data_IF_067297629360
#
_entry.id   IF_067297629360
#
_cell.length_a   1.000
_cell.length_b   1.000
_cell.length_c   1.000
_cell.angle_alpha   90.00
_cell.angle_beta   90.00
_cell.angle_gamma   90.00
#
_symmetry.space_group_name_H-M   'P 1'
#
loop_
_entity.id
_entity.type
_entity.pdbx_description
1 polymer ?
#
# COMPACT_ATOMS: atom_id res chain seq x y z
N UNK A 1 -7.30 -62.64 -14.12
CA UNK A 1 -6.72 -63.06 -13.43
C UNK A 1 -5.55 -62.33 -13.97
N UNK A 2 -4.51 -61.58 -12.67
CA UNK A 2 -3.46 -60.04 -12.40
C UNK A 2 -1.83 -61.00 -12.75
N UNK A 3 -1.34 -59.70 -12.82
CA UNK A 3 -0.03 -60.19 -12.71
C UNK A 3 1.43 -60.33 -14.29
N UNK A 4 1.77 -59.78 -14.41
CA UNK A 4 3.19 -58.96 -13.73
C UNK A 4 4.33 -57.70 -14.42
N UNK A 5 4.26 -56.63 -14.37
CA UNK A 5 5.55 -56.24 -13.25
C UNK A 5 6.72 -56.46 -13.83
N UNK A 6 7.19 -55.35 -14.84
CA UNK A 6 8.74 -55.18 -14.75
C UNK A 6 8.87 -53.55 -15.10
N UNK A 7 9.04 -52.29 -13.92
CA UNK A 7 10.08 -52.46 -13.39
C UNK A 7 10.92 -51.44 -14.60
N UNK A 8 11.18 -50.21 -14.66
CA UNK A 8 11.97 -49.45 -15.31
C UNK A 8 12.18 -48.22 -14.66
N UNK A 9 13.45 -47.97 -14.31
CA UNK A 9 14.22 -46.62 -13.07
C UNK A 9 14.45 -45.81 -14.23
N UNK A 10 14.55 -44.75 -14.56
CA UNK A 10 15.52 -43.76 -14.32
C UNK A 10 15.32 -42.23 -14.33
N UNK A 11 15.66 -41.85 -13.45
CA UNK A 11 16.00 -40.66 -13.03
C UNK A 11 15.75 -39.17 -12.72
N UNK A 12 15.53 -39.20 -11.60
CA UNK A 12 14.68 -37.35 -11.27
C UNK A 12 16.16 -37.05 -11.70
N UNK A 13 15.41 -35.64 -12.37
CA UNK A 13 16.43 -34.36 -12.73
C UNK A 13 16.00 -33.56 -11.28
N UNK A 14 16.72 -33.10 -10.71
CA UNK A 14 17.46 -32.76 -9.44
C UNK A 14 17.63 -31.24 -9.99
N UNK A 15 17.06 -30.01 -10.17
CA UNK A 15 17.63 -28.79 -10.43
C UNK A 15 17.53 -27.75 -9.32
N UNK A 16 18.84 -28.05 -8.82
CA UNK A 16 19.18 -27.09 -7.29
C UNK A 16 19.93 -26.11 -8.45
N UNK A 17 18.71 -24.77 -7.98
CA UNK A 17 18.99 -23.59 -8.10
C UNK A 17 19.51 -23.13 -7.17
N UNK A 18 21.19 -22.54 -7.01
CA UNK A 18 21.93 -21.96 -6.32
C UNK A 18 21.49 -20.46 -6.26
N UNK A 19 20.69 -19.85 -5.09
CA UNK A 19 20.28 -18.84 -5.26
C UNK A 19 21.65 -17.71 -4.30
N UNK A 20 22.95 -17.34 -4.55
CA UNK A 20 23.73 -16.42 -3.68
C UNK A 20 23.44 -15.47 -3.92
N UNK A 21 22.88 -15.41 -2.29
CA UNK A 21 22.92 -14.41 -1.40
C UNK A 21 24.04 -13.00 -1.09
N UNK A 22 24.33 -12.30 -1.81
CA UNK A 22 24.98 -11.39 -1.54
C UNK A 22 24.81 -10.58 -0.41
N UNK A 23 26.06 -10.69 0.16
CA UNK A 23 25.75 -10.26 1.89
C UNK A 23 26.03 -8.75 1.52
N UNK A 24 25.03 -7.68 2.10
CA UNK A 24 25.46 -6.38 2.16
C UNK A 24 26.29 -6.08 3.61
N UNK A 25 27.35 -5.60 3.73
CA UNK A 25 27.93 -4.82 4.63
C UNK A 25 27.47 -3.86 5.18
N UNK A 26 26.40 -3.50 5.84
CA UNK A 26 26.09 -1.96 6.56
C UNK A 26 27.23 -1.76 7.55
N UNK A 27 28.40 -0.94 6.67
CA UNK A 27 29.37 0.06 7.98
C UNK A 27 28.49 0.86 8.75
N UNK A 28 28.36 0.85 9.79
CA UNK A 28 27.73 1.96 10.85
C UNK A 28 29.00 2.35 11.29
N UNK A 29 28.94 3.61 10.93
CA UNK A 29 30.23 4.70 10.91
C UNK A 29 29.64 5.57 12.95
N UNK A 30 30.22 5.12 13.72
CA UNK A 30 30.31 5.77 14.89
C UNK A 30 30.34 7.20 15.32
N UNK A 31 29.07 7.53 15.86
CA UNK A 31 29.42 8.70 16.27
C UNK A 31 30.11 9.33 17.76
N UNK A 32 31.62 9.97 17.20
CA UNK A 32 32.32 10.34 18.22
C UNK A 32 32.27 10.68 19.18
N UNK A 33 32.67 10.57 20.41
CA UNK A 33 32.44 11.44 21.59
C UNK A 33 32.20 13.12 21.96
N UNK A 34 31.97 13.42 23.43
CA UNK A 34 31.37 14.74 23.53
C UNK A 34 32.91 15.89 23.62
N UNK A 35 32.78 16.57 23.76
CA UNK A 35 33.21 17.67 24.28
C UNK A 35 32.49 18.65 25.38
N UNK A 36 32.74 19.11 26.27
CA UNK A 36 32.74 19.82 26.99
C UNK A 36 33.02 21.60 27.12
N UNK A 37 32.29 22.65 27.31
CA UNK A 37 33.10 23.55 28.13
C UNK A 37 32.21 24.49 27.15
N UNK A 38 32.23 25.74 27.81
CA UNK A 38 31.23 26.11 29.31
C UNK A 38 30.30 27.54 28.91
N UNK A 39 29.52 27.34 30.33
CA UNK A 39 28.41 28.40 30.41
C UNK A 39 29.20 29.99 29.89
N UNK A 40 27.95 30.83 29.11
CA UNK A 40 27.74 32.09 29.32
C UNK A 40 26.95 32.41 28.67
N UNK A 41 25.34 32.96 29.02
CA UNK A 41 24.22 33.03 28.52
C UNK A 41 24.22 35.12 28.41
N UNK A 42 23.63 34.99 27.14
CA UNK A 42 23.04 36.42 26.97
C UNK A 42 21.72 35.88 26.52
N UNK A 43 20.44 36.49 27.32
CA UNK A 43 19.26 36.07 27.26
C UNK A 43 19.31 36.81 25.67
N UNK A 44 18.85 36.21 24.50
CA UNK A 44 18.24 36.50 23.39
C UNK A 44 16.94 35.73 22.86
N UNK A 45 15.86 36.57 23.01
CA UNK A 45 14.56 35.98 22.55
C UNK A 45 14.18 35.74 21.15
N UNK A 46 14.96 33.95 21.31
CA UNK A 46 14.77 33.91 19.95
C UNK A 46 13.32 33.39 19.61
N UNK A 47 12.45 34.15 18.51
CA UNK A 47 10.85 33.51 18.24
C UNK A 47 11.82 32.28 17.89
N UNK A 48 10.98 30.94 18.14
CA UNK A 48 10.89 29.87 18.10
C UNK A 48 10.15 29.67 16.41
N UNK A 49 10.63 29.68 15.35
CA UNK A 49 10.08 29.48 14.46
C UNK A 49 9.81 28.14 14.43
N UNK A 50 8.94 27.80 14.46
CA UNK A 50 8.16 26.44 14.65
C UNK A 50 8.34 26.12 13.56
N UNK A 51 9.70 25.37 13.42
CA UNK A 51 9.64 24.26 11.67
C UNK A 51 8.31 23.47 12.10
N UNK A 52 7.14 23.80 10.79
CA UNK A 52 6.27 23.36 10.65
C UNK A 52 6.06 21.97 9.55
N UNK A 53 7.04 21.29 9.79
CA UNK A 53 7.39 20.53 8.62
C UNK A 53 6.38 18.87 9.00
N UNK A 54 5.39 19.02 8.09
CA UNK A 54 4.69 18.04 8.76
C UNK A 54 5.09 16.63 8.46
N UNK A 55 5.80 15.92 9.54
CA UNK A 55 6.42 14.67 9.09
C UNK A 55 5.95 13.88 9.77
N UNK A 56 4.46 13.53 9.98
CA UNK A 56 4.00 12.67 9.46
C UNK A 56 2.90 12.28 8.74
N UNK A 57 3.05 13.44 8.01
CA UNK A 57 1.99 13.09 6.65
C UNK A 57 2.45 13.02 5.40
N UNK A 58 2.56 12.76 4.28
CA UNK A 58 2.99 12.63 3.34
C UNK A 58 1.56 13.40 2.35
N UNK A 59 1.93 13.85 0.99
CA UNK A 59 0.82 14.23 0.19
C UNK A 59 1.02 13.55 -0.78
N UNK A 60 -0.04 12.74 -1.18
CA UNK A 60 -0.03 11.25 -2.15
C UNK A 60 -1.33 12.02 -3.05
N UNK A 61 -1.55 11.38 -4.29
CA UNK A 61 -2.06 11.66 -5.62
C UNK A 61 -2.63 10.15 -5.77
N UNK A 62 -4.03 10.42 -5.54
CA UNK A 62 -4.66 9.09 -5.92
C UNK A 62 -5.09 8.82 -7.47
N UNK A 63 -5.19 7.79 -7.90
CA UNK A 63 -5.69 7.60 -9.53
C UNK A 63 -7.05 6.73 -8.97
N UNK A 64 -8.10 6.81 -9.11
CA UNK A 64 -9.29 6.18 -8.65
C UNK A 64 -10.15 6.34 -10.19
N UNK A 65 -10.33 4.76 -10.20
CA UNK A 65 -11.34 4.37 -11.66
C UNK A 65 -12.46 4.62 -11.32
N UNK A 66 -13.23 4.37 -10.44
CA UNK A 66 -14.68 4.40 -9.77
C UNK A 66 -15.15 4.40 -8.67
N UNK A 67 -16.23 4.92 -8.07
CA UNK A 67 -16.28 5.09 -6.93
C UNK A 67 -17.89 4.29 -6.71
N UNK A 68 -18.41 3.78 -5.56
CA UNK A 68 -19.33 3.02 -5.19
C UNK A 68 -19.69 2.44 -3.83
N UNK A 69 -20.96 2.08 -3.19
CA UNK A 69 -20.84 1.64 -1.73
C UNK A 69 -21.68 0.41 -1.99
N UNK A 70 -21.27 0.17 -3.31
CA UNK A 70 -21.70 -1.76 -3.56
C UNK A 70 -20.28 -2.55 -4.17
N UNK A 71 -19.60 -3.18 -2.79
CA UNK A 71 -18.86 -3.56 -3.00
C UNK A 71 -18.58 -4.57 -4.12
N UNK A 72 -19.86 -5.72 -4.43
CA UNK A 72 -19.63 -6.25 -5.99
C UNK A 72 -19.25 -5.96 -6.82
N UNK A 73 -19.84 -4.75 -7.13
CA UNK A 73 -19.61 -4.03 -8.42
C UNK A 73 -18.06 -3.68 -8.25
N UNK A 74 -17.52 -2.86 -7.53
CA UNK A 74 -16.27 -2.60 -7.95
C UNK A 74 -15.41 -3.43 -8.11
N UNK A 75 -15.68 -4.85 -7.26
CA UNK A 75 -14.85 -6.05 -7.02
C UNK A 75 -14.93 -6.17 -8.17
N UNK A 76 -15.72 -6.86 -9.26
CA UNK A 76 -16.02 -6.92 -10.79
C UNK A 76 -15.44 -6.05 -11.69
N UNK A 77 -15.65 -5.10 -11.52
CA UNK A 77 -15.09 -3.86 -12.04
C UNK A 77 -13.58 -3.90 -12.08
N UNK A 78 -13.00 -3.93 -10.55
CA UNK A 78 -11.40 -4.50 -10.34
C UNK A 78 -10.56 -5.52 -11.39
N UNK A 79 -11.35 -7.06 -11.42
CA UNK A 79 -10.89 -7.62 -12.05
C UNK A 79 -10.93 -7.48 -13.81
N UNK A 80 -11.95 -6.92 -13.95
CA UNK A 80 -12.09 -6.51 -15.74
C UNK A 80 -10.73 -5.36 -16.05
N UNK A 81 -10.15 -4.54 -15.08
CA UNK A 81 -9.33 -3.47 -15.34
C UNK A 81 -8.53 -4.31 -15.20
N UNK A 82 -7.93 -5.24 -13.97
CA UNK A 82 -6.82 -6.02 -13.88
C UNK A 82 -6.57 -7.17 -15.69
N UNK A 83 -7.53 -7.05 -16.33
CA UNK A 83 -7.52 -8.22 -17.40
C UNK A 83 -6.79 -6.78 -18.59
N UNK A 84 -7.65 -5.70 -18.72
CA UNK A 84 -7.65 -4.91 -19.42
C UNK A 84 -6.15 -4.38 -19.20
N UNK A 85 -5.42 -3.78 -18.49
CA UNK A 85 -4.07 -2.93 -18.06
C UNK A 85 -3.23 -4.08 -17.62
N UNK A 86 -3.19 -5.10 -17.48
CA UNK A 86 -2.18 -6.27 -16.65
C UNK A 86 -2.40 -5.65 -15.55
N UNK A 87 -2.24 -4.75 -15.02
CA UNK A 87 -2.08 -4.21 -13.73
C UNK A 87 -2.70 -5.12 -12.15
N UNK A 88 -1.43 -5.50 -11.89
CA UNK A 88 -1.85 -6.56 -10.63
C UNK A 88 -2.96 -6.21 -9.34
N UNK A 89 -3.63 -6.89 -8.52
CA UNK A 89 -4.46 -6.23 -7.30
C UNK A 89 -3.43 -6.55 -5.93
N UNK A 90 -3.66 -6.12 -5.03
CA UNK A 90 -3.33 -5.94 -3.93
C UNK A 90 -4.11 -5.24 -2.87
N UNK A 91 -5.01 -6.61 -2.57
CA UNK A 91 -5.40 -6.59 -1.27
C UNK A 91 -5.22 -6.36 0.44
N UNK A 92 -4.09 -6.71 0.31
CA UNK A 92 -3.45 -6.31 1.75
C UNK A 92 -4.11 -7.53 2.66
N UNK A 93 -4.02 -8.41 2.23
CA UNK A 93 -4.69 -9.55 2.99
C UNK A 93 -6.06 -9.27 3.51
N UNK A 94 -6.67 -7.76 3.12
CA UNK A 94 -8.21 -7.82 3.32
C UNK A 94 -9.62 -8.50 2.65
N UNK A 95 -10.44 -8.53 2.80
CA UNK A 95 -11.34 -9.37 2.41
C UNK A 95 -12.90 -8.66 2.74
N UNK A 96 -14.02 -8.78 1.94
CA UNK A 96 -14.82 -8.19 2.14
C UNK A 96 -15.71 -9.24 3.03
N UNK A 97 -16.32 -9.44 4.49
CA UNK A 97 -17.26 -9.52 5.17
C UNK A 97 -18.59 -9.14 5.13
N UNK A 98 -18.91 -10.49 4.28
CA UNK A 98 -20.76 -10.23 4.56
C UNK A 98 -21.01 -10.22 5.71
N UNK A 99 -21.00 -10.63 7.13
CA UNK A 99 -21.58 -10.49 8.43
C UNK A 99 -21.25 -8.86 8.51
N UNK A 100 -20.21 -8.58 8.51
CA UNK A 100 -19.65 -7.04 9.13
C UNK A 100 -20.40 -6.03 8.10
N UNK A 101 -20.56 -6.27 6.71
CA UNK A 101 -20.71 -5.57 5.52
C UNK A 101 -19.69 -4.43 5.74
N UNK A 102 -18.56 -4.95 5.51
CA UNK A 102 -17.17 -4.47 5.56
C UNK A 102 -15.70 -4.70 4.93
N UNK A 103 -14.76 -4.32 4.29
CA UNK A 103 -13.84 -4.88 4.24
C UNK A 103 -12.73 -4.82 5.48
N UNK A 104 -12.09 -6.22 5.60
CA UNK A 104 -11.65 -6.47 7.03
C UNK A 104 -10.31 -7.25 6.74
N UNK A 105 -9.60 -6.85 7.98
CA UNK A 105 -8.33 -8.18 7.85
C UNK A 105 -9.01 -9.25 8.04
N UNK A 106 -8.47 -10.81 8.22
CA UNK A 106 -9.13 -11.65 9.38
C UNK A 106 -8.45 -11.36 10.55
N UNK A 107 -9.65 -12.03 11.33
CA UNK A 107 -9.73 -12.43 12.69
C UNK A 107 -8.22 -12.64 13.17
N UNK A 108 -8.21 -13.19 12.52
CA UNK A 108 -6.40 -13.67 13.33
C UNK A 108 -5.20 -13.03 12.65
N UNK A 109 -5.36 -11.75 12.03
CA UNK A 109 -4.25 -11.14 11.69
C UNK A 109 -3.44 -10.77 12.69
N UNK A 110 -1.94 -10.92 12.86
CA UNK A 110 -0.91 -10.60 13.57
C UNK A 110 -1.18 -8.99 13.78
N UNK A 111 -1.35 -8.26 13.49
CA UNK A 111 -1.75 -7.24 14.00
C UNK A 111 -3.36 -7.17 15.03
N UNK A 112 -2.78 -7.59 15.98
CA UNK A 112 -4.01 -7.51 17.25
C UNK A 112 -4.87 -5.86 16.95
N UNK A 113 -4.53 -5.04 16.71
CA UNK A 113 -5.55 -3.65 16.64
C UNK A 113 -6.37 -4.07 15.58
N UNK A 114 -5.45 -4.10 14.65
CA UNK A 114 -6.48 -4.24 13.03
C UNK A 114 -7.39 -5.86 12.91
N UNK A 115 -6.66 -6.91 13.52
CA UNK A 115 -7.58 -8.14 13.13
C UNK A 115 -8.91 -7.74 13.34
N UNK A 116 -9.51 -8.44 12.36
CA UNK A 116 -11.31 -8.24 11.58
C UNK A 116 -12.07 -6.99 11.77
N UNK A 117 -10.96 -5.63 11.64
CA UNK A 117 -11.20 -4.19 11.51
C UNK A 117 -10.41 -3.68 10.09
N UNK A 118 -10.72 -3.11 9.64
CA UNK A 118 -10.25 -2.15 8.61
C UNK A 118 -9.16 -1.72 8.43
N UNK A 119 -7.89 -2.00 7.90
CA UNK A 119 -6.36 -1.63 7.51
C UNK A 119 -6.46 -0.71 6.11
N UNK A 120 -6.19 0.98 6.39
CA UNK A 120 -6.27 1.51 5.45
C UNK A 120 -4.84 1.57 4.53
N UNK A 121 -4.87 1.46 3.25
CA UNK A 121 -3.24 1.82 2.03
C UNK A 121 -2.49 3.02 2.41
N UNK A 122 -1.67 3.33 3.01
CA UNK A 122 -0.85 4.31 2.96
C UNK A 122 0.19 4.78 2.40
N UNK A 123 1.00 3.66 1.58
CA UNK A 123 1.57 4.50 0.98
C UNK A 123 1.65 3.69 -0.73
N UNK A 124 2.51 4.51 -1.40
CA UNK A 124 2.73 4.26 -3.46
C UNK A 124 2.67 3.32 -3.60
N UNK A 125 2.02 3.10 -4.43
CA UNK A 125 1.73 1.73 -4.96
C UNK A 125 0.84 1.74 -6.30
N UNK A 126 1.30 0.81 -7.43
CA UNK A 126 0.71 0.75 -8.88
C UNK A 126 -0.24 -0.64 -8.82
N UNK A 127 -0.82 -0.97 -7.74
CA UNK A 127 -1.60 -1.94 -7.87
C UNK A 127 -3.03 -1.73 -8.06
N UNK A 128 -4.45 -2.46 -8.17
CA UNK A 128 -5.20 -2.35 -8.25
C UNK A 128 -5.76 -2.70 -6.55
N UNK A 129 -6.73 -1.64 -6.07
CA UNK A 129 -7.42 -2.38 -4.59
C UNK A 129 -8.68 -1.45 -4.44
N UNK A 130 -9.17 -1.98 -3.14
CA UNK A 130 -10.74 -2.05 -2.62
C UNK A 130 -10.12 -0.94 -1.80
N UNK A 131 -10.72 0.35 -1.39
CA UNK A 131 -10.40 1.08 -0.11
C UNK A 131 -11.31 2.01 0.31
N UNK A 132 -11.85 2.31 1.36
CA UNK A 132 -12.67 3.72 1.89
C UNK A 132 -11.67 5.14 1.70
N UNK A 133 -12.78 5.52 0.67
CA UNK A 133 -12.78 6.82 0.25
C UNK A 133 -12.29 8.02 1.19
N UNK A 134 -13.58 8.14 2.40
CA UNK A 134 -13.19 8.49 4.10
C UNK A 134 -11.95 8.70 4.51
N UNK A 135 -11.10 7.56 4.12
CA UNK A 135 -9.81 7.64 4.78
C UNK A 135 -8.86 8.34 4.04
N UNK A 136 -9.20 9.15 2.32
CA UNK A 136 -8.30 10.11 1.56
C UNK A 136 -9.03 11.58 1.45
N UNK A 137 -10.41 11.56 1.97
CA UNK A 137 -11.40 12.98 1.70
C UNK A 137 -12.33 12.48 3.08
N UNK A 138 -12.33 13.58 3.77
CA UNK A 138 -13.04 13.79 5.01
C UNK A 138 -14.77 14.25 3.91
N UNK A 139 -14.83 14.59 2.97
CA UNK A 139 -16.06 14.65 2.52
C UNK A 139 -16.90 13.39 1.95
N UNK A 140 -16.00 12.61 1.75
CA UNK A 140 -16.14 11.20 1.50
C UNK A 140 -17.80 10.53 2.36
N UNK A 141 -18.91 10.36 1.55
CA UNK A 141 -20.00 9.30 2.63
C UNK A 141 -19.50 8.08 3.15
N UNK A 142 -20.16 8.25 4.11
CA UNK A 142 -19.53 6.55 4.96
C UNK A 142 -20.11 5.57 3.90
N UNK A 143 -18.85 4.81 3.98
CA UNK A 143 -18.74 3.32 3.40
C UNK A 143 -18.70 3.54 1.66
N UNK A 144 -18.49 4.83 1.50
CA UNK A 144 -18.23 4.83 0.08
C UNK A 144 -16.77 4.05 -0.36
N UNK A 145 -16.60 3.09 -1.11
CA UNK A 145 -15.76 2.51 -1.78
C UNK A 145 -14.98 3.23 -2.95
N UNK A 146 -13.60 3.11 -3.20
CA UNK A 146 -13.16 3.70 -4.11
C UNK A 146 -12.33 2.60 -4.91
N UNK A 147 -12.66 2.45 -6.46
CA UNK A 147 -11.51 1.55 -7.10
C UNK A 147 -10.10 2.17 -7.24
N UNK A 148 -9.34 1.95 -6.39
CA UNK A 148 -7.81 2.31 -6.67
C UNK A 148 -7.14 2.23 -7.61
N UNK A 149 -6.64 2.97 -9.01
CA UNK A 149 -5.62 2.43 -10.02
C UNK A 149 -3.90 3.05 -9.34
N UNK A 150 -4.10 3.20 -8.39
CA UNK A 150 -2.77 3.66 -7.93
C UNK A 150 -2.50 4.58 -6.63
N UNK A 151 -1.43 4.62 -5.96
CA UNK A 151 -1.19 5.32 -5.29
C UNK A 151 0.38 6.30 -5.31
N UNK A 152 0.17 7.50 -6.27
CA UNK A 152 1.61 7.97 -6.39
C UNK A 152 2.44 9.66 -5.62
N UNK A 153 3.41 9.42 -5.66
CA UNK A 153 4.35 10.93 -4.63
C UNK A 153 4.11 11.62 -6.01
N UNK A 154 3.94 11.91 -6.90
CA UNK A 154 3.94 13.39 -7.83
C UNK A 154 2.77 12.88 -8.65
N UNK A 155 2.01 14.29 -8.37
CA UNK A 155 1.60 14.82 -9.72
C UNK A 155 1.25 14.16 -11.13
N UNK A 156 2.49 14.51 -11.73
CA UNK A 156 3.06 13.84 -12.62
C UNK A 156 2.64 12.59 -13.08
N UNK A 157 2.66 11.52 -12.51
CA UNK A 157 3.07 10.58 -12.66
C UNK A 157 1.76 9.81 -12.22
N UNK A 158 0.34 10.52 -11.38
CA UNK A 158 -0.54 10.53 -11.02
C UNK A 158 -1.60 10.40 -12.74
N UNK A 159 -1.64 11.90 -13.15
CA UNK A 159 -1.93 12.23 -14.50
C UNK A 159 -1.34 11.19 -15.67
N UNK A 160 -0.04 11.44 -15.39
CA UNK A 160 -0.11 10.37 -16.35
C UNK A 160 -0.85 9.12 -16.66
N UNK A 161 -0.38 8.15 -15.71
CA UNK A 161 -1.45 6.94 -15.24
C UNK A 161 -2.97 7.29 -15.40
N UNK A 162 -3.74 8.36 -14.67
CA UNK A 162 -4.75 8.65 -15.35
C UNK A 162 -5.33 8.98 -17.14
N UNK A 163 -4.26 9.52 -17.45
CA UNK A 163 -4.38 9.72 -18.84
C UNK A 163 -4.58 8.23 -19.44
N UNK A 164 -3.82 7.28 -19.29
CA UNK A 164 -3.80 5.70 -19.80
C UNK A 164 -5.02 5.35 -19.28
N UNK A 165 -5.14 5.17 -18.26
CA UNK A 165 -6.33 4.70 -17.92
C UNK A 165 -7.83 5.12 -18.35
N UNK A 166 -7.73 6.41 -18.41
CA UNK A 166 -8.83 6.97 -19.29
C UNK A 166 -9.74 6.65 -20.37
N UNK A 167 -8.80 5.93 -21.12
CA UNK A 167 -9.30 5.04 -22.56
C UNK A 167 -9.71 3.97 -22.33
N UNK A 168 -10.01 3.61 -20.98
CA UNK A 168 -10.80 2.54 -20.78
C UNK A 168 -11.70 2.54 -19.90
N UNK A 169 -11.76 3.55 -18.64
CA UNK A 169 -12.78 4.22 -18.07
C UNK A 169 -12.26 6.09 -17.95
N UNK A 170 -13.91 6.15 -18.10
CA UNK A 170 -14.18 7.53 -18.63
C UNK A 170 -14.26 8.29 -17.47
N UNK A 171 -14.42 7.65 -15.99
CA UNK A 171 -14.93 8.34 -15.01
C UNK A 171 -13.38 8.25 -13.83
N UNK A 172 -12.87 7.62 -14.43
CA UNK A 172 -11.77 7.68 -13.60
C UNK A 172 -11.06 9.48 -13.63
N UNK A 173 -10.57 9.60 -12.10
CA UNK A 173 -10.03 10.78 -11.66
C UNK A 173 -9.29 10.43 -10.75
N UNK A 174 -8.30 11.97 -10.37
CA UNK A 174 -7.60 12.20 -9.49
C UNK A 174 -7.56 12.93 -8.09
N UNK A 175 -7.27 12.33 -6.89
CA UNK A 175 -7.36 12.70 -5.63
C UNK A 175 -6.37 13.88 -5.26
N UNK A 176 -5.57 14.70 -4.77
CA UNK A 176 -4.37 14.65 -3.72
C UNK A 176 -5.13 14.65 -2.25
N UNK A 177 -4.57 14.09 -1.94
CA UNK A 177 -4.39 13.57 -0.07
C UNK A 177 -3.53 13.79 0.56
N UNK A 178 -3.42 14.07 1.38
CA UNK A 178 -2.54 14.12 2.74
C UNK A 178 -2.49 12.97 3.55
N UNK A 179 -1.71 11.84 3.88
CA UNK A 179 -1.99 10.65 4.23
C UNK A 179 -0.84 10.18 5.54
N UNK A 180 -1.28 10.09 6.84
CA UNK A 180 -0.54 9.42 7.76
C UNK A 180 0.46 8.26 7.31
N UNK A 181 1.88 8.54 7.12
CA UNK A 181 2.68 7.76 6.99
C UNK A 181 3.57 7.07 8.08
N UNK A 182 3.26 7.44 9.38
CA UNK A 182 4.11 6.49 10.46
C UNK A 182 3.16 5.26 10.72
N UNK A 183 3.75 4.45 12.03
CA UNK A 183 3.34 3.08 12.17
C UNK A 183 1.85 3.27 12.47
N UNK A 184 0.81 2.57 12.33
CA UNK A 184 -0.19 2.32 12.81
C UNK A 184 -0.12 0.98 13.91
N UNK A 185 0.05 1.65 15.02
CA UNK A 185 0.27 0.58 15.98
C UNK A 185 -0.67 0.77 17.24
#
# INVERSE_FOLDING_TARGET
>A
MRNNITSLLMVSFLLLVSCQTKKFKIEQSAYANATQIPTTVPTVVTEIVTDTTDYENATYYLVIADTSQVYAKLHKKMFSLTNQLHQPIDTMGRYYNKEKNSIVLPDDADDELYAGGYYPRRFPSKTLSLDYLNFYNDKAGEKTIALLAGIYESQTSADSALVHLKKIEHKAFTLKTKMYIRCMH
#
